data_IF_320433503018
#
_entry.id   IF_320433503018
#
_cell.length_a   1.000
_cell.length_b   1.000
_cell.length_c   1.000
_cell.angle_alpha   90.00
_cell.angle_beta   90.00
_cell.angle_gamma   90.00
#
_symmetry.space_group_name_H-M   'P 1'
#
loop_
_entity.id
_entity.type
_entity.pdbx_description
1 polymer ?
#
# COMPACT_ATOMS: atom_id res chain seq x y z
N UNK A 1 8.83 -12.59 -15.84
CA UNK A 1 8.77 -11.07 -14.84
C UNK A 1 7.93 -11.12 -13.50
N UNK A 2 8.56 -10.76 -12.48
CA UNK A 2 7.69 -10.89 -11.43
C UNK A 2 7.24 -9.06 -10.61
N UNK A 3 6.37 -9.45 -9.83
CA UNK A 3 6.24 -8.52 -8.73
C UNK A 3 7.52 -8.04 -8.02
N UNK A 4 7.93 -6.98 -7.64
CA UNK A 4 8.64 -6.57 -6.96
C UNK A 4 8.65 -7.09 -5.37
N UNK A 5 7.45 -7.63 -4.81
CA UNK A 5 7.51 -7.79 -3.28
C UNK A 5 7.29 -9.37 -3.24
N UNK A 6 6.86 -9.46 -4.41
CA UNK A 6 7.08 -11.22 -4.98
C UNK A 6 8.14 -11.72 -4.39
N UNK A 7 9.46 -10.73 -5.15
CA UNK A 7 10.61 -11.05 -5.24
C UNK A 7 11.36 -11.33 -3.71
N UNK A 8 10.86 -10.07 -3.45
CA UNK A 8 11.22 -9.90 -2.07
C UNK A 8 11.05 -10.64 -0.83
N UNK A 9 9.38 -10.90 -1.12
CA UNK A 9 9.05 -12.13 0.11
C UNK A 9 9.57 -13.47 -0.50
N UNK A 10 10.14 -14.04 -1.87
CA UNK A 10 11.07 -15.41 -1.92
C UNK A 10 12.26 -15.13 -1.33
N UNK A 11 12.91 -13.66 -1.55
CA UNK A 11 14.63 -14.11 -1.16
C UNK A 11 14.44 -13.70 0.75
N UNK A 12 13.33 -13.22 1.22
CA UNK A 12 13.10 -13.27 2.92
C UNK A 12 12.94 -15.11 3.44
N UNK A 13 11.83 -15.37 2.78
CA UNK A 13 11.72 -16.79 2.72
C UNK A 13 12.66 -17.63 2.96
N UNK A 14 13.60 -17.32 1.81
CA UNK A 14 14.98 -17.81 1.78
C UNK A 14 16.30 -17.63 2.81
N UNK A 15 15.81 -16.33 3.43
CA UNK A 15 17.21 -15.72 4.58
C UNK A 15 18.24 -14.91 3.49
N UNK A 16 17.35 -14.55 2.13
CA UNK A 16 18.96 -13.56 1.64
C UNK A 16 17.99 -12.17 1.58
N UNK A 17 17.19 -12.14 2.16
CA UNK A 17 17.25 -10.78 2.01
C UNK A 17 17.58 -9.85 3.48
N UNK A 18 18.51 -8.68 3.39
CA UNK A 18 18.98 -8.52 4.38
C UNK A 18 18.27 -7.62 5.23
N UNK A 19 17.56 -8.41 6.40
CA UNK A 19 16.30 -7.38 6.97
C UNK A 19 17.58 -6.20 8.05
N UNK A 20 18.69 -5.57 7.94
CA UNK A 20 19.61 -5.09 8.89
C UNK A 20 19.21 -3.71 9.10
N UNK A 21 17.55 -3.28 9.15
CA UNK A 21 17.02 -2.10 8.92
C UNK A 21 17.62 -1.63 10.62
N UNK A 22 17.87 -0.21 10.19
CA UNK A 22 18.17 0.69 12.15
C UNK A 22 17.35 1.61 12.16
N UNK A 23 16.28 1.66 11.23
CA UNK A 23 15.42 3.29 11.81
C UNK A 23 14.04 2.52 12.03
N UNK A 24 13.85 2.57 13.15
CA UNK A 24 12.47 2.01 13.09
C UNK A 24 10.99 2.87 11.88
N UNK A 25 10.16 2.13 12.09
CA UNK A 25 8.98 2.82 11.02
C UNK A 25 8.11 3.18 11.80
N UNK A 26 7.41 2.17 12.86
CA UNK A 26 6.35 2.27 13.56
C UNK A 26 5.06 1.69 12.50
N UNK A 27 4.15 2.32 13.61
CA UNK A 27 2.99 1.68 12.57
C UNK A 27 2.69 2.32 11.48
N UNK A 28 1.74 1.60 10.79
CA UNK A 28 1.62 2.03 9.32
C UNK A 28 0.18 1.19 8.31
N UNK A 29 -0.66 2.05 8.42
CA UNK A 29 -1.59 1.29 7.63
C UNK A 29 -1.37 0.89 5.98
N UNK A 30 -1.30 -0.14 5.13
CA UNK A 30 -1.15 -0.19 3.95
C UNK A 30 -2.49 -0.66 3.66
N UNK A 31 -2.62 -0.32 1.78
CA UNK A 31 -4.03 -1.03 1.18
C UNK A 31 -3.09 -1.56 0.16
N UNK A 32 -4.21 -2.87 0.13
CA UNK A 32 -3.85 -4.09 -0.88
C UNK A 32 -4.37 -3.26 -2.39
N UNK A 33 -3.91 -2.99 -3.18
CA UNK A 33 -3.96 -2.57 -4.48
C UNK A 33 -5.01 -4.09 -5.24
N UNK A 34 -5.98 -3.33 -5.79
CA UNK A 34 -6.91 -4.96 -6.77
C UNK A 34 -6.31 -5.48 -7.99
N UNK A 35 -4.93 -4.86 -8.16
CA UNK A 35 -4.07 -5.95 -9.65
C UNK A 35 -3.38 -7.14 -8.64
N UNK A 36 -2.79 -6.67 -7.32
CA UNK A 36 -2.29 -7.57 -6.74
C UNK A 36 -3.04 -8.56 -6.42
N UNK A 37 -4.40 -8.45 -5.85
CA UNK A 37 -5.10 -9.80 -5.72
C UNK A 37 -5.78 -10.21 -7.29
N UNK A 38 -6.13 -9.62 -7.84
CA UNK A 38 -6.31 -10.77 -9.11
C UNK A 38 -5.22 -11.09 -10.01
N UNK A 39 -3.73 -10.60 -9.45
CA UNK A 39 -2.46 -11.41 -9.53
C UNK A 39 -2.34 -12.89 -8.53
N UNK A 40 -2.97 -13.30 -7.74
CA UNK A 40 -3.00 -13.96 -6.60
C UNK A 40 -2.20 -13.63 -5.80
N UNK A 41 -1.05 -12.62 -5.52
CA UNK A 41 -0.05 -12.41 -4.96
C UNK A 41 -0.31 -12.13 -3.26
N UNK A 42 -1.59 -11.87 -2.67
CA UNK A 42 -1.99 -11.96 -1.28
C UNK A 42 -1.11 -10.46 -0.55
N UNK A 43 -1.27 -10.61 0.59
CA UNK A 43 0.07 -9.91 1.06
C UNK A 43 1.82 -9.02 1.29
N UNK A 44 2.17 -9.76 0.15
CA UNK A 44 3.37 -9.70 0.35
C UNK A 44 4.04 -8.88 0.54
N UNK A 45 3.76 -7.39 -0.10
CA UNK A 45 4.67 -5.96 1.02
C UNK A 45 4.23 -6.13 1.81
N UNK A 46 2.79 -6.06 3.02
CA UNK A 46 2.39 -6.30 3.80
C UNK A 46 3.88 -7.57 4.76
N UNK A 47 3.82 -8.70 4.19
CA UNK A 47 4.78 -9.15 5.29
C UNK A 47 6.41 -8.72 5.45
N UNK A 48 6.25 -8.53 4.04
CA UNK A 48 7.92 -7.94 3.83
C UNK A 48 8.32 -6.97 4.79
N UNK A 49 7.43 -5.61 4.81
CA UNK A 49 7.04 -4.67 5.71
C UNK A 49 7.42 -4.94 7.12
N UNK A 50 6.64 -5.82 7.36
CA UNK A 50 6.49 -6.64 8.58
C UNK A 50 7.88 -7.00 9.61
N UNK A 51 8.79 -7.39 8.68
CA UNK A 51 10.24 -7.33 8.83
C UNK A 51 11.36 -6.35 9.24
N UNK A 52 10.16 -4.98 9.18
CA UNK A 52 11.20 -4.35 10.14
C UNK A 52 11.08 -4.31 11.63
N UNK A 53 12.37 -3.95 12.20
CA UNK A 53 11.90 -4.15 13.31
C UNK A 53 11.12 -2.89 14.22
N UNK A 54 10.17 -3.87 14.99
CA UNK A 54 9.11 -2.60 15.82
C UNK A 54 8.05 -2.27 14.55
N UNK A 55 7.47 -2.62 13.30
CA UNK A 55 6.69 -2.20 12.18
C UNK A 55 5.27 -2.83 13.09
N UNK A 56 4.25 -2.30 12.53
CA UNK A 56 3.12 -3.04 12.94
C UNK A 56 2.21 -2.46 11.64
N UNK A 57 1.92 -3.37 10.54
CA UNK A 57 0.99 -3.25 9.31
C UNK A 57 0.00 -3.77 9.25
N UNK A 58 -1.01 -2.72 9.59
CA UNK A 58 -2.33 -2.93 9.46
C UNK A 58 -3.03 -2.75 8.02
N UNK A 59 -4.10 -3.83 7.27
CA UNK A 59 -4.24 -4.13 5.83
C UNK A 59 -5.62 -3.52 5.65
N UNK A 60 -5.47 -2.76 4.62
CA UNK A 60 -6.82 -2.43 4.19
C UNK A 60 -7.04 -2.73 2.73
N UNK A 61 -8.13 -3.39 2.63
CA UNK A 61 -9.06 -3.93 1.61
C UNK A 61 -10.00 -3.86 0.69
N UNK A 62 -9.94 -2.16 1.14
CA UNK A 62 -11.41 -1.34 0.16
C UNK A 62 -10.42 -0.99 -1.02
N UNK A 63 -11.88 -1.05 -1.70
CA UNK A 63 -11.50 -0.41 -3.33
C UNK A 63 -11.58 1.12 -3.20
N UNK A 64 -9.92 1.61 -4.14
CA UNK A 64 -9.43 3.27 -4.53
C UNK A 64 -10.51 3.52 -6.01
N UNK A 65 -11.77 2.83 -6.04
CA UNK A 65 -11.94 3.39 -7.44
C UNK A 65 -11.45 4.37 -8.70
N UNK A 66 -10.08 3.57 -8.40
CA UNK A 66 -9.21 4.08 -9.81
C UNK A 66 -10.00 3.82 -11.25
N UNK A 67 -9.75 2.41 -11.08
CA UNK A 67 -10.37 1.66 -12.18
C UNK A 67 -9.27 1.56 -13.59
N UNK A 68 -7.63 1.73 -12.92
CA UNK A 68 -6.67 2.42 -14.11
C UNK A 68 -6.97 3.75 -14.10
N UNK A 69 -7.46 4.65 -14.84
CA UNK A 69 -7.75 6.26 -15.10
C UNK A 69 -9.00 6.33 -14.92
N UNK A 70 -9.82 5.41 -14.92
CA UNK A 70 -11.17 5.46 -14.61
C UNK A 70 -11.02 6.97 -13.96
N UNK A 71 -11.10 6.94 -12.83
CA UNK A 71 -11.64 7.68 -11.44
C UNK A 71 -10.68 8.92 -11.66
N UNK A 72 -10.28 9.33 -12.45
CA UNK A 72 -9.42 10.46 -12.48
C UNK A 72 -9.87 11.15 -13.78
N UNK A 73 -10.99 10.35 -14.76
CA UNK A 73 -11.79 11.19 -15.80
C UNK A 73 -12.92 12.40 -15.48
N UNK A 74 -12.53 13.51 -15.89
CA UNK A 74 -13.67 14.50 -15.49
C UNK A 74 -14.84 13.97 -14.58
N UNK A 75 -15.54 13.21 -16.15
CA UNK A 75 -17.22 12.78 -15.82
C UNK A 75 -17.15 11.74 -14.63
N UNK A 76 -16.59 11.38 -14.66
CA UNK A 76 -15.99 9.76 -13.05
C UNK A 76 -15.44 10.43 -11.92
N UNK A 77 -14.94 11.76 -11.75
CA UNK A 77 -14.12 11.80 -10.57
C UNK A 77 -15.12 12.44 -9.38
N UNK A 78 -15.88 13.02 -9.17
CA UNK A 78 -16.92 13.23 -7.96
C UNK A 78 -17.50 11.54 -7.88
N UNK A 79 -17.88 10.70 -8.95
CA UNK A 79 -18.32 9.40 -8.40
C UNK A 79 -17.49 8.14 -8.25
N UNK A 80 -15.79 8.51 -8.42
CA UNK A 80 -14.87 7.75 -8.01
C UNK A 80 -14.46 8.02 -6.55
N UNK A 81 -14.36 9.28 -6.00
CA UNK A 81 -14.49 9.44 -4.65
C UNK A 81 -15.66 8.91 -3.84
N UNK A 82 -16.70 9.17 -4.30
CA UNK A 82 -17.70 8.92 -3.53
C UNK A 82 -17.24 6.94 -3.57
N UNK A 83 -17.01 6.53 -4.32
CA UNK A 83 -16.94 5.35 -4.32
C UNK A 83 -16.04 4.74 -3.65
N UNK A 84 -14.74 5.44 -3.18
CA UNK A 84 -13.74 5.21 -2.45
C UNK A 84 -13.91 5.92 -0.67
N UNK A 85 -15.11 6.14 -0.96
CA UNK A 85 -15.26 6.92 0.63
C UNK A 85 -14.57 5.74 1.98
N UNK A 86 -14.93 4.07 1.51
CA UNK A 86 -14.39 3.49 2.69
C UNK A 86 -13.37 3.12 2.78
N UNK A 87 -12.55 3.20 1.85
CA UNK A 87 -10.94 3.24 1.67
C UNK A 87 -10.70 4.46 2.61
N UNK A 88 -10.96 5.68 2.05
CA UNK A 88 -10.36 7.32 2.85
C UNK A 88 -10.71 7.01 4.41
N UNK A 89 -12.05 6.38 4.55
CA UNK A 89 -12.33 6.40 6.26
C UNK A 89 -11.28 5.36 6.90
N UNK A 90 -10.68 4.26 5.82
CA UNK A 90 -10.22 3.28 7.11
C UNK A 90 -8.54 4.00 6.94
N UNK A 91 -8.22 4.38 5.65
CA UNK A 91 -6.81 4.86 6.04
C UNK A 91 -6.65 6.51 7.13
N UNK A 92 -7.49 7.02 7.33
CA UNK A 92 -7.81 8.16 7.86
C UNK A 92 -7.92 8.16 9.44
N UNK A 93 -8.62 7.00 9.88
CA UNK A 93 -8.79 6.54 11.20
C UNK A 93 -7.53 5.40 11.56
N UNK A 94 -6.80 4.98 10.34
CA UNK A 94 -5.74 4.19 10.61
C UNK A 94 -4.62 4.90 10.96
N UNK A 95 -3.31 4.06 11.17
CA UNK A 95 -1.58 4.59 11.62
C UNK A 95 -1.27 5.92 10.91
N UNK A 96 -0.73 6.92 11.41
CA UNK A 96 -0.21 7.90 10.31
C UNK A 96 0.52 7.66 8.96
N UNK A 97 1.54 6.79 9.15
CA UNK A 97 2.14 6.57 7.73
C UNK A 97 0.99 5.41 7.15
N UNK A 98 0.95 6.04 6.06
CA UNK A 98 0.07 4.86 4.62
C UNK A 98 1.40 4.34 4.05
N UNK A 99 0.39 3.38 2.90
CA UNK A 99 1.47 3.27 2.12
C UNK A 99 0.59 2.38 1.11
N UNK A 100 0.97 2.03 -0.10
CA UNK A 100 0.33 1.03 -1.29
C UNK A 100 1.61 1.11 -2.45
N UNK A 101 0.60 -0.25 -3.13
CA UNK A 101 2.01 -0.72 -4.22
C UNK A 101 1.91 0.10 -5.79
N UNK A 102 0.47 1.03 -5.12
CA UNK A 102 0.10 1.03 -6.57
C UNK A 102 -0.38 2.80 -6.27
N UNK A 103 0.49 3.69 -7.74
CA UNK A 103 0.58 5.54 -7.38
C UNK A 103 -0.59 5.80 -7.83
N UNK A 104 -1.45 5.09 -8.24
CA UNK A 104 -3.28 5.17 -8.83
C UNK A 104 -3.84 5.67 -7.18
N UNK A 105 -3.45 4.33 -7.07
CA UNK A 105 -4.11 4.60 -5.99
C UNK A 105 -4.22 5.44 -4.61
N UNK A 106 -2.36 5.53 -4.30
CA UNK A 106 -1.75 6.28 -3.56
C UNK A 106 -2.67 8.15 -4.22
N UNK A 107 -2.79 8.56 -5.02
CA UNK A 107 -2.88 9.83 -5.75
C UNK A 107 -4.68 10.14 -5.42
N UNK A 108 -5.24 8.92 -5.33
CA UNK A 108 -6.73 9.01 -5.01
C UNK A 108 -6.74 9.12 -3.27
N UNK A 109 -6.34 8.13 -2.97
CA UNK A 109 -5.85 8.29 -1.11
C UNK A 109 -5.21 9.67 -0.68
N UNK A 110 -4.67 10.25 -1.36
CA UNK A 110 -4.09 11.77 -1.55
C UNK A 110 -5.16 12.84 -1.65
N UNK A 111 -5.94 12.90 -2.74
CA UNK A 111 -7.15 13.70 -2.63
C UNK A 111 -8.26 13.54 -1.63
N UNK A 112 -8.66 11.89 -1.61
CA UNK A 112 -9.54 11.88 -0.36
C UNK A 112 -9.63 12.04 0.80
N UNK A 113 -8.27 12.10 1.49
CA UNK A 113 -7.75 12.40 2.90
C UNK A 113 -6.68 13.25 3.22
N UNK A 114 -5.74 14.21 2.38
CA UNK A 114 -5.04 14.94 2.52
C UNK A 114 -3.72 13.79 2.88
N UNK A 115 -3.58 12.42 2.98
CA UNK A 115 -2.33 11.34 3.42
C UNK A 115 -2.05 10.86 2.12
N UNK A 116 -0.35 11.17 2.26
CA UNK A 116 0.27 10.88 1.10
C UNK A 116 0.74 9.28 1.11
N UNK A 117 0.68 8.11 0.56
CA UNK A 117 0.89 7.12 0.43
C UNK A 117 2.16 6.87 -0.17
N UNK A 118 2.77 6.05 1.04
CA UNK A 118 4.74 5.58 -0.04
C UNK A 118 4.47 4.22 -0.72
N UNK A 119 4.92 4.31 -1.72
CA UNK A 119 5.19 2.75 -2.32
C UNK A 119 5.87 2.39 -1.02
N UNK A 120 5.73 0.82 -0.67
CA UNK A 120 6.31 0.11 0.42
C UNK A 120 7.68 -0.07 0.12
N UNK A 121 8.45 0.03 -0.74
CA UNK A 121 9.87 -0.21 -1.63
C UNK A 121 10.46 1.02 -0.75
N UNK A 122 9.71 2.40 -0.81
CA UNK A 122 10.12 3.35 -0.16
C UNK A 122 10.17 3.52 1.37
N UNK A 123 9.57 2.69 1.82
CA UNK A 123 9.48 2.21 3.62
C UNK A 123 10.36 1.70 3.85
N UNK A 124 10.45 0.50 3.00
CA UNK A 124 12.06 -0.39 2.88
C UNK A 124 13.12 0.49 3.24
N UNK A 125 13.29 1.55 2.40
CA UNK A 125 14.41 2.60 1.93
C UNK A 125 15.09 3.35 3.13
N UNK A 126 13.81 3.68 3.91
CA UNK A 126 13.81 4.65 4.98
C UNK A 126 14.30 3.80 6.38
N UNK A 127 14.13 2.72 6.68
CA UNK A 127 13.91 1.56 7.62
C UNK A 127 15.88 1.34 7.66
#
# INVERSE_FOLDING_TARGET
TRDLFEYLAKLHAAGELDTNFSRPVGAMTYHVPCHLRAQNLGHKSADVLRAIPGASVGVVEKCSAVDGTWGFKKEYYELSLKLAQPLFDAVTTGAPVAATDCPLAALQIEQGTGRKPKHPVEVLAAA
#
